data_IF_459419376111
#
_entry.id   IF_459419376111
#
_cell.length_a   1.000
_cell.length_b   1.000
_cell.length_c   1.000
_cell.angle_alpha   90.00
_cell.angle_beta   90.00
_cell.angle_gamma   90.00
#
_symmetry.space_group_name_H-M   'P 1'
#
loop_
_entity.id
_entity.type
_entity.pdbx_description
1 polymer ?
#
# COMPACT_ATOMS: atom_id res chain seq x y z
N UNK A 1 22.40 -20.67 3.53
CA UNK A 1 21.54 -20.38 1.95
C UNK A 1 20.22 -19.17 2.30
N UNK A 2 19.39 -19.18 3.95
CA UNK A 2 18.30 -18.03 3.48
C UNK A 2 18.98 -17.15 3.72
N UNK A 3 19.89 -16.52 4.47
CA UNK A 3 20.29 -15.12 4.48
C UNK A 3 20.15 -14.55 2.85
N UNK A 4 20.52 -15.39 2.00
CA UNK A 4 20.86 -15.06 0.79
C UNK A 4 19.68 -14.46 0.39
N UNK A 5 18.27 -15.52 0.66
CA UNK A 5 17.21 -15.25 -0.10
C UNK A 5 16.64 -13.78 0.45
N UNK A 6 16.66 -14.03 1.83
CA UNK A 6 16.03 -13.11 2.42
C UNK A 6 16.25 -12.10 2.07
N UNK A 7 17.41 -11.52 1.92
CA UNK A 7 18.24 -10.41 1.32
C UNK A 7 17.74 -9.87 0.09
N UNK A 8 17.54 -11.00 -0.85
CA UNK A 8 17.21 -10.44 -2.26
C UNK A 8 15.73 -10.12 -2.27
N UNK A 9 14.71 -11.11 -1.59
CA UNK A 9 12.96 -10.55 -0.92
C UNK A 9 13.20 -9.49 -0.58
N UNK A 10 13.67 -8.98 0.26
CA UNK A 10 14.45 -7.42 0.96
C UNK A 10 14.37 -6.28 -0.30
N UNK A 11 15.21 -6.73 -1.20
CA UNK A 11 15.44 -5.83 -2.38
C UNK A 11 14.22 -5.71 -2.42
N UNK A 12 13.67 -6.94 -3.24
CA UNK A 12 12.83 -6.44 -3.89
C UNK A 12 11.34 -5.91 -3.72
N UNK A 13 11.22 -6.04 -1.74
CA UNK A 13 10.30 -5.50 -1.43
C UNK A 13 10.45 -3.94 -1.85
N UNK A 14 11.51 -3.93 -1.50
CA UNK A 14 12.34 -2.35 -1.27
C UNK A 14 11.85 -1.83 -2.79
N UNK A 15 11.64 -2.64 -3.76
CA UNK A 15 11.77 -1.94 -5.31
C UNK A 15 10.33 -1.67 -5.65
N UNK A 16 9.67 -2.89 -5.22
CA UNK A 16 7.80 -2.43 -5.12
C UNK A 16 7.20 -1.97 -4.43
N UNK A 17 7.94 -1.81 -3.03
CA UNK A 17 7.10 -0.67 -2.36
C UNK A 17 7.65 0.76 -3.27
N UNK A 18 8.87 0.90 -3.28
CA UNK A 18 9.39 2.57 -3.82
C UNK A 18 8.34 2.31 -5.33
N UNK A 19 8.42 1.52 -5.92
CA UNK A 19 7.03 1.71 -7.02
C UNK A 19 6.08 2.10 -7.02
N UNK A 20 4.88 1.43 -5.98
CA UNK A 20 3.87 2.16 -5.16
C UNK A 20 3.75 3.29 -4.29
N UNK A 21 4.89 3.62 -3.38
CA UNK A 21 5.14 4.75 -3.41
C UNK A 21 5.17 5.78 -4.29
N UNK A 22 5.66 5.80 -5.32
CA UNK A 22 6.09 7.21 -6.22
C UNK A 22 4.80 6.83 -7.16
N UNK A 23 3.87 6.03 -7.65
CA UNK A 23 2.55 5.78 -8.40
C UNK A 23 2.03 6.79 -7.38
N UNK A 24 1.32 6.42 -6.10
CA UNK A 24 0.52 6.80 -4.98
C UNK A 24 1.49 8.36 -4.88
N UNK A 25 2.28 8.75 -4.74
CA UNK A 25 2.81 10.10 -4.33
C UNK A 25 2.34 10.92 -6.02
N UNK A 26 2.40 10.44 -7.14
CA UNK A 26 2.61 10.99 -8.58
C UNK A 26 1.07 11.42 -8.34
N UNK A 27 0.25 10.75 -8.50
CA UNK A 27 -1.14 10.92 -8.75
C UNK A 27 -1.79 11.69 -7.42
N UNK A 28 -1.34 11.43 -6.34
CA UNK A 28 -1.90 12.04 -5.24
C UNK A 28 -1.57 13.97 -5.52
N UNK A 29 -0.27 13.84 -5.62
CA UNK A 29 0.38 14.85 -5.63
C UNK A 29 0.13 16.01 -6.69
N UNK A 30 0.17 15.45 -7.56
CA UNK A 30 -0.47 15.99 -8.95
C UNK A 30 -1.91 16.50 -8.76
N UNK A 31 -2.69 16.02 -8.15
CA UNK A 31 -4.00 16.30 -8.29
C UNK A 31 -4.20 17.52 -7.23
N UNK A 32 -3.45 17.16 -6.25
CA UNK A 32 -3.13 18.60 -4.77
C UNK A 32 -2.91 19.60 -5.65
N UNK A 33 -1.41 19.60 -6.34
CA UNK A 33 -0.59 20.41 -7.00
C UNK A 33 -2.31 21.05 -8.21
N UNK A 34 -3.21 20.68 -8.71
CA UNK A 34 -3.77 21.12 -9.32
C UNK A 34 -4.97 21.54 -8.95
N UNK A 35 -5.51 21.27 -7.74
CA UNK A 35 -6.71 22.06 -6.86
C UNK A 35 -5.57 23.03 -6.11
N UNK A 36 -4.36 23.10 -5.82
CA UNK A 36 -3.49 24.59 -5.23
C UNK A 36 -3.77 25.43 -6.55
N UNK A 37 -3.09 25.63 -7.62
CA UNK A 37 -2.75 26.13 -9.03
C UNK A 37 -4.37 26.39 -9.44
N UNK A 38 -5.22 26.19 -9.18
CA UNK A 38 -6.71 26.81 -9.48
C UNK A 38 -7.34 27.82 -8.58
N UNK A 39 -6.52 27.20 -6.99
CA UNK A 39 -6.84 28.51 -5.77
C UNK A 39 -8.20 27.53 -5.18
N UNK A 40 -8.19 26.48 -4.95
CA UNK A 40 -9.35 25.35 -4.96
C UNK A 40 -8.80 24.44 -3.28
N UNK A 41 -7.54 24.71 -3.18
CA UNK A 41 -7.26 23.63 -2.68
C UNK A 41 -8.09 23.72 -0.88
N UNK A 42 -8.25 24.91 -1.07
CA UNK A 42 -9.25 25.46 0.43
C UNK A 42 -10.22 24.99 0.61
N UNK A 43 -11.26 25.08 -0.76
CA UNK A 43 -12.41 23.96 -0.70
C UNK A 43 -12.20 22.66 -0.78
N UNK A 44 -10.93 22.07 -1.50
CA UNK A 44 -10.58 20.79 -1.05
C UNK A 44 -11.16 20.28 0.43
N UNK A 45 -10.63 20.79 1.11
CA UNK A 45 -10.04 20.70 2.14
C UNK A 45 -10.82 20.59 3.41
N UNK A 46 -11.97 21.93 3.11
CA UNK A 46 -13.05 22.29 4.16
C UNK A 46 -14.18 22.40 3.38
N UNK A 47 -14.73 21.60 2.71
CA UNK A 47 -16.24 21.55 1.61
C UNK A 47 -16.67 20.20 2.01
N UNK A 48 -16.24 19.19 2.47
CA UNK A 48 -16.00 17.67 2.57
C UNK A 48 -15.78 17.19 1.41
N UNK A 49 -15.46 17.77 0.53
CA UNK A 49 -14.73 17.11 -1.30
C UNK A 49 -14.05 16.06 -0.67
N UNK A 50 -12.99 16.56 0.21
CA UNK A 50 -11.83 15.31 0.59
C UNK A 50 -12.17 14.10 1.32
N UNK A 51 -14.10 14.14 1.53
CA UNK A 51 -14.72 12.91 1.61
C UNK A 51 -15.10 11.90 0.89
N UNK A 52 -15.62 12.80 -0.36
CA UNK A 52 -15.82 11.99 -1.81
C UNK A 52 -15.07 12.11 -2.54
N UNK A 53 -13.66 12.67 -2.45
CA UNK A 53 -12.48 12.30 -3.26
C UNK A 53 -11.03 12.26 -2.22
N UNK A 54 -11.50 11.09 -1.70
CA UNK A 54 -10.24 11.07 -0.15
C UNK A 54 -8.63 10.65 -0.83
N UNK A 55 -8.90 10.03 -2.42
CA UNK A 55 -7.07 9.39 -3.27
C UNK A 55 -6.14 10.48 -3.37
N UNK A 56 -6.45 11.82 -3.41
CA UNK A 56 -5.40 12.65 -3.20
C UNK A 56 -4.95 12.71 -2.48
N UNK A 57 -5.43 13.07 -1.10
CA UNK A 57 -4.70 13.09 0.17
C UNK A 57 -4.44 11.83 0.93
N UNK A 58 -4.97 10.56 0.37
CA UNK A 58 -4.73 9.35 0.96
C UNK A 58 -3.38 8.99 0.36
N UNK A 59 -3.57 9.08 -1.24
CA UNK A 59 -2.28 8.51 -1.31
C UNK A 59 -0.99 8.93 -1.60
N UNK A 60 -1.00 10.41 -1.36
CA UNK A 60 0.09 10.99 -1.31
C UNK A 60 0.62 11.18 0.31
N UNK A 61 -0.25 11.07 1.53
CA UNK A 61 -0.07 11.08 2.76
C UNK A 61 0.64 9.41 3.08
N UNK A 62 0.37 8.30 2.03
CA UNK A 62 0.40 6.86 2.13
C UNK A 62 1.62 6.71 1.62
N UNK A 63 2.14 7.18 0.27
CA UNK A 63 3.44 7.29 -0.18
C UNK A 63 4.46 7.78 0.97
N UNK A 64 4.06 9.40 1.17
CA UNK A 64 5.06 9.46 2.49
C UNK A 64 5.47 8.66 3.65
N UNK A 65 4.39 7.46 4.04
CA UNK A 65 4.27 7.12 5.04
C UNK A 65 5.55 5.74 4.66
N UNK A 66 5.20 5.74 3.26
CA UNK A 66 6.48 4.04 3.00
C UNK A 66 7.51 4.73 2.98
N UNK A 67 7.55 5.53 2.03
CA UNK A 67 9.07 6.37 2.19
C UNK A 67 9.36 6.30 3.78
N UNK A 68 8.44 7.23 4.22
CA UNK A 68 9.02 7.09 5.71
C UNK A 68 9.39 6.00 6.54
N UNK A 69 8.98 4.55 6.04
CA UNK A 69 8.75 3.30 6.56
C UNK A 69 10.44 2.22 6.24
N UNK A 70 10.72 3.09 4.94
CA UNK A 70 11.62 2.43 4.28
C UNK A 70 12.79 3.07 5.20
N UNK A 71 12.97 4.70 5.16
CA UNK A 71 14.15 5.16 5.90
C UNK A 71 14.38 5.20 7.29
N UNK A 72 13.41 5.03 8.07
CA UNK A 72 13.06 4.14 9.37
C UNK A 72 13.66 2.78 10.19
N UNK A 73 13.35 1.98 8.95
CA UNK A 73 14.09 0.56 8.68
C UNK A 73 15.86 1.02 8.58
N UNK A 74 15.84 1.93 7.16
CA UNK A 74 17.46 1.59 7.12
C UNK A 74 17.68 2.48 8.41
N UNK A 75 17.88 3.37 9.16
CA UNK A 75 18.29 3.97 10.34
C UNK A 75 17.84 3.34 11.23
N UNK A 76 17.74 2.23 11.50
CA UNK A 76 17.26 1.19 13.27
C UNK A 76 16.26 1.97 13.70
N UNK A 77 15.43 2.55 13.57
CA UNK A 77 14.02 3.12 14.35
C UNK A 77 12.96 2.77 14.01
N UNK A 78 12.97 1.62 13.29
CA UNK A 78 11.85 0.33 12.82
C UNK A 78 12.15 -1.01 12.62
N UNK A 79 12.11 -1.60 13.73
CA UNK A 79 12.16 -3.34 13.59
C UNK A 79 11.90 -4.13 12.04
N UNK A 80 12.62 -5.16 11.54
CA UNK A 80 12.27 -5.61 10.49
C UNK A 80 10.13 -6.41 10.70
N UNK A 81 9.97 -7.10 11.61
CA UNK A 81 9.09 -7.40 11.90
C UNK A 81 7.97 -6.33 11.93
N UNK A 82 7.67 -5.62 12.62
CA UNK A 82 6.87 -3.97 12.12
C UNK A 82 6.56 -3.62 11.36
N UNK A 83 8.47 -3.35 10.44
CA UNK A 83 8.29 -2.85 9.17
C UNK A 83 7.15 -3.93 8.24
N UNK A 84 7.53 -5.20 7.82
CA UNK A 84 6.53 -6.11 7.30
C UNK A 84 5.08 -5.96 8.08
N UNK A 85 4.82 -6.14 9.04
CA UNK A 85 3.52 -5.67 9.63
C UNK A 85 2.78 -4.53 9.14
N UNK A 86 3.25 -3.84 9.12
CA UNK A 86 2.72 -2.16 9.24
C UNK A 86 2.61 -2.08 7.69
N UNK A 87 3.47 -2.55 6.65
CA UNK A 87 3.73 -2.45 5.13
C UNK A 87 2.69 -3.64 4.49
N UNK A 88 2.33 -4.90 5.06
CA UNK A 88 1.62 -5.54 4.75
C UNK A 88 0.09 -5.11 4.78
N UNK A 89 -0.02 -4.96 6.32
CA UNK A 89 -1.34 -3.89 6.78
C UNK A 89 -1.94 -2.92 5.74
N UNK A 90 -0.87 -1.82 5.83
CA UNK A 90 -0.90 -0.78 4.56
C UNK A 90 -1.49 -0.90 2.61
N UNK A 91 -0.67 -2.46 2.32
CA UNK A 91 -1.07 -2.93 1.19
C UNK A 91 -2.11 -3.47 1.22
N UNK A 92 -2.95 -4.37 2.60
CA UNK A 92 -3.77 -4.71 2.03
C UNK A 92 -5.00 -3.55 2.37
N UNK A 93 -5.05 -2.82 2.89
CA UNK A 93 -5.90 -1.56 3.35
C UNK A 93 -6.09 -1.04 1.73
N UNK A 94 -5.24 -1.08 0.93
CA UNK A 94 -5.40 -0.41 -0.47
C UNK A 94 -5.71 -1.17 -1.36
N UNK A 95 -5.59 -2.52 -1.11
CA UNK A 95 -6.47 -3.78 -1.82
C UNK A 95 -7.79 -3.57 -1.60
N UNK A 96 -8.43 -3.34 -0.28
CA UNK A 96 -9.68 -3.74 -0.07
C UNK A 96 -10.41 -2.37 0.00
N UNK A 97 -9.98 -1.60 0.65
CA UNK A 97 -10.13 0.08 0.58
C UNK A 97 -10.41 0.47 -1.51
N UNK A 98 -9.51 -0.33 -2.18
CA UNK A 98 -10.00 -0.04 -3.97
C UNK A 98 -11.51 -0.63 -3.87
N UNK A 99 -11.21 -2.33 -3.18
CA UNK A 99 -12.14 -2.98 -4.13
C UNK A 99 -13.61 -2.32 -3.36
N UNK A 100 -13.76 -1.88 -1.59
CA UNK A 100 -14.97 -1.24 -1.49
C UNK A 100 -15.41 -0.11 -2.08
N UNK A 101 -14.45 0.68 -2.39
CA UNK A 101 -14.43 1.88 -3.18
C UNK A 101 -15.82 1.62 -4.62
N UNK A 102 -15.10 0.42 -5.32
CA UNK A 102 -15.70 0.40 -6.47
C UNK A 102 -16.84 -0.47 -6.37
N UNK A 103 -17.08 -1.36 -5.44
CA UNK A 103 -18.46 -1.94 -4.48
C UNK A 103 -19.48 -1.17 -4.13
N UNK A 104 -19.35 -1.12 -2.81
CA UNK A 104 -20.70 -0.90 -1.92
C UNK A 104 -20.50 0.93 -1.61
N UNK A 105 -19.56 1.36 -1.76
CA UNK A 105 -18.99 2.46 -2.08
C UNK A 105 -19.37 3.41 -2.83
N UNK A 106 -19.71 2.79 -4.64
CA UNK A 106 -20.27 3.78 -5.56
C UNK A 106 -19.45 4.52 -5.96
N UNK A 107 -17.89 5.02 -5.59
CA UNK A 107 -17.20 6.00 -5.36
C UNK A 107 -17.48 7.12 -4.43
N UNK A 108 -17.91 6.75 -3.46
CA UNK A 108 -17.97 7.81 -2.50
C UNK A 108 -18.56 7.16 -1.05
N UNK A 109 -18.53 8.63 0.05
CA UNK A 109 -18.37 8.28 1.20
C UNK A 109 -19.69 9.29 1.61
N UNK A 110 -20.90 8.75 2.12
CA UNK A 110 -22.20 9.65 2.48
C UNK A 110 -23.03 9.97 1.76
N UNK A 111 -23.93 11.43 2.05
CA UNK A 111 -24.69 11.26 0.70
C UNK A 111 -24.25 11.54 -0.50
N UNK A 112 -23.34 11.81 -1.12
CA UNK A 112 -22.65 11.84 -2.17
C UNK A 112 -22.58 10.38 -3.11
N UNK A 113 -22.88 9.04 -2.69
CA UNK A 113 -22.81 8.14 -3.41
C UNK A 113 -24.29 7.89 -3.83
N UNK A 114 -25.19 8.93 -4.08
CA UNK A 114 -26.18 8.71 -4.40
C UNK A 114 -27.00 8.49 -5.89
N UNK A 115 -25.87 8.35 -6.45
CA UNK A 115 -25.85 8.74 -8.26
C UNK A 115 -24.76 8.22 -8.80
N UNK A 116 -23.77 7.38 -8.58
CA UNK A 116 -22.93 6.74 -9.43
C UNK A 116 -23.39 5.38 -9.60
N UNK A 117 -23.04 5.10 -10.80
CA UNK A 117 -23.22 3.40 -11.79
C UNK A 117 -23.16 2.80 -10.81
N UNK A 118 -23.82 1.90 -9.92
CA UNK A 118 -23.38 0.59 -9.29
C UNK A 118 -22.77 -0.98 -9.97
N UNK A 119 -21.93 -0.77 -9.92
CA UNK A 119 -21.42 -2.27 -10.58
C UNK A 119 -22.80 -3.47 -9.42
N UNK A 120 -22.47 -4.71 -10.51
CA UNK A 120 -24.00 -5.84 -10.16
C UNK A 120 -23.29 -6.65 -9.33
N UNK A 121 -21.50 -6.50 -9.11
CA UNK A 121 -20.72 -7.55 -8.11
C UNK A 121 -19.35 -7.24 -8.66
N UNK A 122 -18.97 -7.62 -7.16
CA UNK A 122 -17.22 -8.07 -7.14
C UNK A 122 -16.63 -8.64 -8.51
N UNK A 123 -16.76 -9.46 -8.98
CA UNK A 123 -16.47 -10.06 -10.30
C UNK A 123 -16.84 -8.76 -11.18
N UNK A 124 -17.11 -8.30 -11.69
CA UNK A 124 -17.39 -7.53 -12.59
C UNK A 124 -16.83 -5.93 -11.80
N UNK A 125 -16.63 -5.24 -10.82
CA UNK A 125 -15.55 -4.66 -10.35
C UNK A 125 -13.88 -4.89 -11.02
N UNK A 126 -13.76 -6.24 -10.59
CA UNK A 126 -12.33 -6.78 -10.51
C UNK A 126 -12.17 -7.30 -12.35
N UNK A 127 -13.01 -7.56 -13.02
CA UNK A 127 -13.17 -7.19 -14.50
C UNK A 127 -12.75 -5.86 -15.41
N UNK A 128 -13.76 -5.02 -14.97
CA UNK A 128 -13.71 -3.65 -15.50
C UNK A 128 -12.67 -2.91 -14.92
N UNK A 129 -12.15 -3.21 -13.87
CA UNK A 129 -11.38 -2.17 -13.50
C UNK A 129 -9.18 -2.67 -13.33
N UNK A 130 -9.86 -3.90 -13.64
CA UNK A 130 -8.15 -4.52 -13.39
C UNK A 130 -7.91 -5.10 -14.33
N UNK A 131 -8.76 -6.33 -14.39
CA UNK A 131 -8.41 -7.07 -15.98
C UNK A 131 -8.61 -6.61 -17.30
N UNK A 132 -9.53 -5.80 -17.49
CA UNK A 132 -9.84 -4.99 -18.79
C UNK A 132 -8.73 -3.96 -18.95
N UNK A 133 -7.99 -2.93 -18.29
CA UNK A 133 -7.34 -1.99 -18.39
C UNK A 133 -5.92 -3.37 -18.63
N UNK A 134 -5.41 -3.61 -17.65
CA UNK A 134 -4.38 -4.74 -18.01
C UNK A 134 -4.58 -5.43 -19.91
N UNK A 135 -5.08 -6.64 -19.73
CA UNK A 135 -5.65 -6.94 -21.38
C UNK A 135 -5.66 -6.04 -22.19
N UNK A 136 -6.37 -4.79 -22.23
CA UNK A 136 -6.08 -3.41 -23.05
C UNK A 136 -4.59 -3.06 -23.44
N UNK A 137 -3.67 -2.97 -22.12
CA UNK A 137 -2.32 -2.59 -22.50
C UNK A 137 -1.50 -3.44 -23.31
N UNK A 138 -1.47 -5.15 -22.70
CA UNK A 138 -0.85 -5.81 -23.19
C UNK A 138 -1.60 -6.08 -24.78
N UNK A 139 -2.80 -6.26 -25.05
CA UNK A 139 -3.22 -6.11 -26.51
C UNK A 139 -2.78 -4.89 -27.37
N UNK A 140 -2.52 -3.74 -26.60
CA UNK A 140 -1.98 -2.88 -27.68
C UNK A 140 -3.34 -2.12 -27.79
N UNK A 141 -4.43 -2.51 -27.54
CA UNK A 141 -6.10 -1.99 -27.70
C UNK A 141 -6.41 -0.76 -27.13
N UNK A 142 -5.85 -0.39 -26.37
CA UNK A 142 -5.92 0.91 -25.81
C UNK A 142 -4.83 1.53 -25.27
N UNK A 143 -4.72 3.07 -24.91
CA UNK A 143 -3.52 3.83 -24.98
C UNK A 143 -3.53 3.70 -23.24
N UNK A 144 -2.13 3.90 -22.46
CA UNK A 144 -2.00 3.50 -21.00
C UNK A 144 -2.53 4.82 -20.08
N UNK A 145 -3.37 4.97 -19.61
CA UNK A 145 -4.39 5.70 -18.76
C UNK A 145 -4.13 5.58 -17.36
N UNK A 146 -5.35 6.48 -16.97
CA UNK A 146 -5.23 6.23 -15.13
C UNK A 146 -5.59 5.11 -14.71
N UNK A 147 -6.37 4.30 -15.11
CA UNK A 147 -7.07 3.39 -15.51
C UNK A 147 -6.38 1.66 -15.41
N UNK A 148 -5.20 1.75 -16.30
CA UNK A 148 -4.21 1.13 -16.44
C UNK A 148 -3.37 1.42 -15.48
N UNK A 149 -2.86 2.57 -15.48
CA UNK A 149 -1.93 2.76 -14.19
C UNK A 149 -2.37 2.06 -12.43
N UNK A 150 -3.75 2.17 -12.17
CA UNK A 150 -4.46 1.96 -11.20
C UNK A 150 -4.50 0.13 -11.14
N UNK A 151 -4.71 -0.49 -12.10
CA UNK A 151 -4.00 -1.80 -12.23
C UNK A 151 -2.73 -2.30 -12.18
N UNK A 152 -2.10 -1.60 -12.56
CA UNK A 152 -0.63 -1.61 -12.35
C UNK A 152 -0.44 -1.75 -10.75
N UNK A 153 -0.88 -0.56 -10.44
CA UNK A 153 -0.63 -0.15 -8.80
C UNK A 153 -1.19 -1.44 -7.90
N UNK A 154 -1.91 -1.97 -8.40
CA UNK A 154 -3.24 -2.82 -7.47
C UNK A 154 -2.14 -4.38 -7.68
N UNK A 155 -1.77 -4.59 -8.72
CA UNK A 155 -0.37 -5.56 -8.93
C UNK A 155 0.61 -5.52 -8.33
N UNK A 156 1.26 -4.42 -8.39
CA UNK A 156 2.52 -4.06 -7.05
C UNK A 156 2.26 -3.80 -5.55
N UNK A 157 0.89 -3.67 -5.49
CA UNK A 157 0.22 -3.38 -4.06
C UNK A 157 0.02 -4.97 -3.44
N UNK A 158 -0.56 -5.89 -4.39
CA UNK A 158 -0.90 -7.53 -4.22
C UNK A 158 0.66 -8.22 -3.86
N UNK A 159 1.57 -7.74 -5.23
CA UNK A 159 2.83 -8.38 -4.81
C UNK A 159 3.99 -7.99 -3.57
N UNK A 160 3.93 -6.74 -3.26
CA UNK A 160 4.59 -6.46 -1.98
C UNK A 160 3.50 -6.68 -0.55
N UNK A 161 2.52 -6.88 -0.65
CA UNK A 161 1.82 -7.55 0.29
C UNK A 161 2.07 -9.44 0.33
N UNK A 162 2.22 -9.81 -0.77
CA UNK A 162 3.13 -11.36 -0.20
C UNK A 162 3.99 -11.74 -0.36
N UNK A 163 5.25 -10.39 -0.80
CA UNK A 163 6.70 -10.40 -0.19
C UNK A 163 6.52 -10.48 1.21
N UNK A 164 5.84 -9.22 1.68
CA UNK A 164 5.96 -9.35 3.51
C UNK A 164 5.25 -10.35 3.69
N UNK A 165 4.15 -10.63 3.69
CA UNK A 165 3.69 -12.08 4.04
C UNK A 165 4.85 -13.45 3.96
N UNK A 166 5.50 -13.40 3.24
CA UNK A 166 6.35 -14.09 3.00
C UNK A 166 7.94 -13.92 3.48
N UNK A 167 8.23 -12.43 3.81
CA UNK A 167 9.59 -12.35 4.64
C UNK A 167 9.38 -12.42 6.37
N UNK A 168 7.91 -12.43 7.11
CA UNK A 168 7.45 -12.72 8.00
C UNK A 168 7.69 -14.30 8.54
N UNK A 169 7.86 -14.88 7.82
CA UNK A 169 8.42 -16.54 7.67
C UNK A 169 9.89 -16.86 7.63
N UNK A 170 10.52 -15.99 6.64
CA UNK A 170 11.50 -16.37 6.03
C UNK A 170 12.82 -15.54 6.37
N UNK A 171 12.87 -14.32 6.89
CA UNK A 171 13.61 -13.47 7.12
C UNK A 171 13.94 -13.86 8.68
N UNK A 172 15.76 -14.48 8.66
CA UNK A 172 15.82 -14.47 10.28
C UNK A 172 15.75 -13.07 10.92
N UNK A 173 15.85 -12.25 10.76
CA UNK A 173 16.21 -10.47 11.61
C UNK A 173 14.75 -10.66 12.39
N UNK A 174 13.66 -11.27 11.51
CA UNK A 174 12.54 -11.51 12.23
C UNK A 174 12.06 -11.84 14.16
N UNK A 175 12.84 -12.94 13.92
CA UNK A 175 13.44 -13.98 15.14
C UNK A 175 14.37 -13.64 15.76
N UNK A 176 15.58 -12.72 15.50
CA UNK A 176 16.39 -11.97 16.42
C UNK A 176 15.97 -11.30 17.73
N UNK A 177 14.98 -10.71 17.24
CA UNK A 177 14.00 -9.56 17.68
C UNK A 177 12.80 -10.19 18.43
N UNK A 178 12.86 -11.69 19.27
CA UNK A 178 12.00 -12.10 20.28
C UNK A 178 13.04 -11.20 21.39
N UNK A 179 12.54 -10.39 23.02
CA UNK A 179 12.97 -10.15 23.84
C UNK A 179 13.77 -10.88 24.30
N UNK A 180 14.61 -11.04 25.04
CA UNK A 180 15.42 -12.65 25.75
C UNK A 180 14.16 -12.47 26.88
N UNK A 181 13.73 -13.73 27.10
CA UNK A 181 12.58 -13.86 27.92
C UNK A 181 13.16 -13.73 29.75
N UNK A 182 13.13 -12.41 30.08
CA UNK A 182 13.74 -11.96 31.47
C UNK A 182 13.83 -13.22 32.43
N UNK A 183 12.55 -14.16 32.58
CA UNK A 183 12.72 -15.16 33.34
C UNK A 183 13.57 -16.43 32.82
N UNK A 184 13.95 -16.66 31.40
CA UNK A 184 14.84 -17.40 30.65
C UNK A 184 16.31 -17.54 31.17
N UNK A 185 16.86 -16.54 30.69
CA UNK A 185 17.76 -15.36 31.65
C UNK A 185 18.35 -15.53 32.24
N UNK A 186 17.78 -15.31 33.60
CA UNK A 186 17.74 -15.16 34.68
C UNK A 186 18.14 -17.12 35.61
N UNK A 187 16.97 -17.70 34.97
CA UNK A 187 17.11 -19.49 34.84
C UNK A 187 18.91 -20.01 34.44
N UNK A 188 19.44 -19.39 33.49
CA UNK A 188 20.37 -19.37 32.55
C UNK A 188 21.66 -19.01 33.84
N UNK A 189 21.48 -17.75 33.91
CA UNK A 189 22.84 -17.26 35.18
C UNK A 189 22.73 -18.10 36.27
N UNK A 190 21.35 -18.79 36.62
CA UNK A 190 21.73 -19.43 38.34
C UNK A 190 22.03 -21.01 37.71
N UNK A 191 22.32 -21.44 36.86
CA UNK A 191 22.33 -22.62 36.45
C UNK A 191 24.52 -22.69 35.89
N UNK A 192 24.60 -21.57 35.91
CA UNK A 192 26.15 -21.50 35.55
C UNK A 192 27.25 -21.56 36.91
N UNK A 193 26.81 -21.37 37.88
CA UNK A 193 27.72 -21.45 39.37
C UNK A 193 27.64 -22.88 39.64
#
# INVERSE_FOLDING_TARGET
MEESAARKLRFLVLQVVGAVAAIHFVVGAAELLRFAAGGLLGEYLTSGQALSQPEPLLFTLSALALLGGVVAVGVGRLDHRRAYLLGAGLMGTYIVGWLAWHSVLSHGLGEAAAGGTSHVGLVDVVASHYADPLVGLLAGTDQPGRETLAAISKTLEAVALALFGTLLFVDPRVEEEEPENPVARIADEATRK
#
